data_IF_377302063606
#
_entry.id   IF_377302063606
#
_cell.length_a   1.000
_cell.length_b   1.000
_cell.length_c   1.000
_cell.angle_alpha   90.00
_cell.angle_beta   90.00
_cell.angle_gamma   90.00
#
_symmetry.space_group_name_H-M   'P 1'
#
loop_
_entity.id
_entity.type
_entity.pdbx_description
1 polymer ?
#
# COMPACT_ATOMS: atom_id res chain seq x y z
N UNK A 1 -8.20 9.04 23.30
CA UNK A 1 -7.89 8.01 22.45
C UNK A 1 -8.70 7.26 21.39
N UNK A 2 -8.16 7.50 20.48
CA UNK A 2 -9.15 7.19 19.14
C UNK A 2 -8.39 5.99 19.18
N UNK A 3 -9.17 4.83 19.25
CA UNK A 3 -9.35 3.32 19.12
C UNK A 3 -9.15 2.96 16.96
N UNK A 4 -7.77 3.22 17.33
CA UNK A 4 -7.42 2.99 15.74
C UNK A 4 -7.56 1.67 15.09
N UNK A 5 -8.20 0.88 15.57
CA UNK A 5 -8.31 -0.62 15.15
C UNK A 5 -8.17 -0.75 13.68
N UNK A 6 -7.47 -1.58 13.09
CA UNK A 6 -7.24 -1.47 11.93
C UNK A 6 -8.65 -2.21 11.30
N UNK A 7 -9.86 -1.80 10.90
CA UNK A 7 -10.86 -2.68 10.22
C UNK A 7 -10.55 -2.67 8.76
N UNK A 8 -10.12 -4.36 8.57
CA UNK A 8 -10.17 -4.94 7.30
C UNK A 8 -11.48 -5.56 7.07
N UNK A 9 -12.01 -5.44 5.96
CA UNK A 9 -12.91 -6.01 5.00
C UNK A 9 -13.26 -7.23 5.60
N UNK A 10 -14.67 -7.46 5.87
CA UNK A 10 -15.11 -8.54 5.92
C UNK A 10 -15.25 -9.85 5.27
N UNK A 11 -14.33 -9.71 4.02
CA UNK A 11 -14.55 -10.84 3.06
C UNK A 11 -13.00 -12.14 4.19
N UNK A 12 -11.87 -11.22 4.68
CA UNK A 12 -10.97 -11.46 5.49
C UNK A 12 -11.43 -12.46 7.23
N UNK A 13 -12.75 -12.61 7.24
CA UNK A 13 -12.86 -13.16 8.55
C UNK A 13 -12.73 -14.71 7.81
N UNK A 14 -13.11 -15.39 7.03
CA UNK A 14 -12.83 -16.64 6.73
C UNK A 14 -11.31 -17.01 6.30
N UNK A 15 -10.36 -16.16 6.50
CA UNK A 15 -8.39 -16.54 6.11
C UNK A 15 -8.16 -15.82 7.25
N UNK A 16 -7.90 -16.59 8.84
CA UNK A 16 -7.29 -15.51 9.59
C UNK A 16 -5.79 -15.59 9.48
N UNK A 17 -5.37 -16.47 8.64
CA UNK A 17 -3.98 -15.96 8.33
C UNK A 17 -3.21 -14.69 7.75
N UNK A 18 -4.44 -14.33 6.58
CA UNK A 18 -4.30 -13.49 5.83
C UNK A 18 -4.41 -12.35 6.24
N UNK A 19 -5.79 -12.47 6.80
CA UNK A 19 -6.13 -11.58 8.06
C UNK A 19 -4.65 -10.66 8.87
N UNK A 20 -4.25 -11.39 9.60
CA UNK A 20 -3.26 -11.14 10.13
C UNK A 20 -1.85 -10.26 9.36
N UNK A 21 -1.74 -10.74 8.66
CA UNK A 21 -0.55 -10.65 7.54
C UNK A 21 -1.27 -9.34 6.96
N UNK A 22 -2.35 -9.02 6.55
CA UNK A 22 -2.89 -7.83 5.82
C UNK A 22 -2.82 -6.75 7.26
N UNK A 23 -2.93 -6.86 8.17
CA UNK A 23 -2.81 -5.66 9.41
C UNK A 23 -1.64 -5.43 9.31
N UNK A 24 -0.17 -6.42 9.50
CA UNK A 24 0.64 -5.68 9.43
C UNK A 24 1.49 -5.03 8.38
N UNK A 25 0.32 -4.98 7.18
CA UNK A 25 0.97 -4.81 5.94
C UNK A 25 0.29 -3.25 6.12
N UNK A 26 -1.35 -3.10 6.97
CA UNK A 26 -1.19 -1.91 6.89
C UNK A 26 -0.81 -0.87 8.00
N UNK A 27 0.38 -1.62 9.18
CA UNK A 27 0.73 -1.02 9.79
C UNK A 27 2.60 -0.28 9.11
N UNK A 28 2.79 -1.85 8.24
CA UNK A 28 3.84 -1.23 7.52
C UNK A 28 3.56 0.50 6.88
N UNK A 29 2.78 0.36 6.01
CA UNK A 29 2.09 1.75 4.95
C UNK A 29 1.92 2.82 6.43
N UNK A 30 1.48 2.80 7.59
CA UNK A 30 1.01 3.66 8.26
C UNK A 30 2.19 4.42 9.05
N UNK A 31 3.35 3.82 9.29
CA UNK A 31 4.44 3.46 9.56
C UNK A 31 5.44 4.59 8.76
N UNK A 32 5.36 4.06 7.36
CA UNK A 32 5.85 4.46 6.22
C UNK A 32 5.69 5.78 5.82
N UNK A 33 4.14 5.86 6.12
CA UNK A 33 3.78 7.28 5.79
C UNK A 33 3.54 8.52 6.77
N UNK A 34 5.14 8.90 6.65
CA UNK A 34 5.56 10.53 7.82
C UNK A 34 5.80 11.51 6.82
N UNK A 35 4.76 12.16 6.21
CA UNK A 35 4.68 13.19 5.67
C UNK A 35 4.83 14.13 6.15
N UNK A 36 5.37 15.47 5.88
CA UNK A 36 5.76 16.64 6.37
C UNK A 36 5.08 17.83 6.81
N UNK A 37 3.77 17.18 6.15
CA UNK A 37 2.54 18.40 6.11
C UNK A 37 1.42 17.13 6.78
N UNK A 38 0.45 17.60 7.80
CA UNK A 38 0.10 16.84 8.47
C UNK A 38 -1.27 16.43 7.97
N UNK A 39 -1.67 17.65 6.97
CA UNK A 39 -3.16 17.53 6.27
C UNK A 39 -3.19 15.98 5.08
N UNK A 40 -1.81 16.37 4.47
CA UNK A 40 -1.62 15.29 3.47
C UNK A 40 -1.55 13.60 4.12
N UNK A 41 -0.53 13.90 5.51
CA UNK A 41 -0.70 12.68 6.06
C UNK A 41 -1.96 12.06 6.85
N UNK A 42 -2.44 12.77 6.85
CA UNK A 42 -4.08 12.72 6.96
C UNK A 42 -4.59 11.95 5.96
N UNK A 43 -5.03 12.61 5.02
CA UNK A 43 -5.77 12.18 3.85
C UNK A 43 -5.31 10.94 3.11
N UNK A 44 -3.70 10.76 2.98
CA UNK A 44 -3.21 9.37 2.90
C UNK A 44 -3.54 8.41 3.51
N UNK A 45 -3.61 8.60 4.81
CA UNK A 45 -3.82 7.40 5.89
C UNK A 45 -5.70 7.14 5.96
N UNK A 46 -6.28 8.08 5.54
CA UNK A 46 -7.58 7.90 5.32
C UNK A 46 -7.86 6.99 4.14
N UNK A 47 -7.03 7.59 3.11
CA UNK A 47 -7.57 6.69 1.67
C UNK A 47 -7.70 5.47 1.91
N UNK A 48 -5.56 4.90 2.70
CA UNK A 48 -5.86 3.41 2.85
C UNK A 48 -6.36 2.85 3.67
N UNK A 49 -6.60 3.76 4.52
CA UNK A 49 -7.39 2.84 5.92
C UNK A 49 -9.17 2.30 5.56
N UNK A 50 -9.59 3.43 4.52
CA UNK A 50 -10.86 3.24 4.08
C UNK A 50 -10.94 2.47 2.99
N UNK A 51 -12.28 1.60 3.13
CA UNK A 51 -13.04 0.98 2.17
C UNK A 51 -11.92 0.21 1.08
N UNK A 52 -11.04 -0.35 1.65
CA UNK A 52 -9.26 -1.48 0.55
C UNK A 52 -9.92 -2.75 1.12
N UNK A 53 -10.05 -3.52 -0.07
CA UNK A 53 -10.37 -4.80 -0.44
C UNK A 53 -8.52 -5.68 0.44
N UNK A 54 -7.56 -4.66 -0.11
CA UNK A 54 -6.70 -5.18 -0.05
C UNK A 54 -6.05 -6.49 -0.79
N UNK A 55 -6.62 -7.03 -1.94
CA UNK A 55 -6.57 -8.08 -2.81
C UNK A 55 -5.18 -8.06 -3.19
N UNK A 56 -4.21 -6.89 -3.44
CA UNK A 56 -3.26 -7.24 -4.38
C UNK A 56 -2.24 -7.41 -3.13
N UNK A 57 -2.12 -6.75 -1.87
CA UNK A 57 -1.29 -7.40 -1.06
C UNK A 57 -1.67 -8.57 -0.72
N UNK A 58 -2.58 -8.99 -0.52
CA UNK A 58 -3.22 -10.95 0.01
C UNK A 58 -2.67 -12.10 -1.22
N UNK A 59 -2.75 -11.17 -2.51
CA UNK A 59 -2.22 -12.08 -3.40
C UNK A 59 -0.76 -12.17 -4.00
N UNK A 60 -0.13 -11.11 -3.19
CA UNK A 60 1.49 -10.75 -3.14
C UNK A 60 1.40 -11.89 -2.11
N UNK A 61 1.42 -11.73 -0.86
CA UNK A 61 1.85 -12.67 0.38
C UNK A 61 1.09 -14.19 -0.31
N UNK A 62 0.26 -14.86 -0.81
CA UNK A 62 -0.23 -15.86 -1.28
C UNK A 62 0.78 -16.27 -2.22
N UNK A 63 1.26 -15.41 -3.35
CA UNK A 63 2.04 -16.36 -4.34
C UNK A 63 3.55 -16.24 -3.84
N UNK A 64 3.99 -15.35 -2.81
CA UNK A 64 5.28 -15.09 -2.10
C UNK A 64 5.53 -16.21 -1.00
N UNK A 65 4.18 -16.83 -0.50
CA UNK A 65 4.80 -17.79 0.42
C UNK A 65 4.50 -19.36 -0.75
N UNK A 66 4.72 -19.40 -2.25
CA UNK A 66 4.36 -20.47 -2.73
C UNK A 66 6.71 -20.86 -2.60
N UNK A 67 7.51 -19.62 -2.51
CA UNK A 67 8.85 -20.06 -2.39
C UNK A 67 8.89 -19.24 -1.04
N UNK A 68 11.22 -19.74 -1.54
CA UNK A 68 11.18 -19.27 0.37
C UNK A 68 11.67 -18.38 0.52
N UNK A 69 11.03 -17.30 1.16
CA UNK A 69 11.30 -16.25 1.32
C UNK A 69 11.12 -16.05 2.65
N UNK A 70 11.67 -14.50 3.30
CA UNK A 70 11.40 -13.72 4.48
C UNK A 70 9.98 -13.27 4.77
N UNK A 71 9.17 -13.69 5.74
CA UNK A 71 7.80 -12.89 6.00
C UNK A 71 8.12 -11.31 6.37
N UNK A 72 8.76 -10.80 6.66
CA UNK A 72 9.26 -9.53 6.81
C UNK A 72 9.29 -8.81 5.20
N UNK A 73 10.14 -9.55 4.27
CA UNK A 73 10.10 -8.58 3.00
C UNK A 73 9.19 -9.10 2.37
N UNK A 74 8.24 -10.27 2.73
CA UNK A 74 6.50 -10.35 2.01
C UNK A 74 6.29 -9.55 2.30
N UNK A 75 6.18 -9.04 3.26
CA UNK A 75 4.98 -8.00 3.79
C UNK A 75 5.47 -6.44 3.67
N UNK A 76 6.93 -6.22 3.47
CA UNK A 76 7.11 -4.89 3.03
C UNK A 76 6.86 -4.51 1.42
N UNK A 77 6.68 -6.05 0.97
CA UNK A 77 6.21 -6.36 -0.76
C UNK A 77 4.93 -5.89 -1.13
N UNK A 78 4.55 -6.84 -0.14
CA UNK A 78 2.51 -6.70 -0.07
C UNK A 78 2.71 -4.98 0.29
N UNK A 79 2.71 -4.23 1.06
CA UNK A 79 2.86 -2.29 1.17
C UNK A 79 2.98 -2.04 0.49
N UNK A 80 4.00 -2.21 -0.78
CA UNK A 80 4.64 -1.61 -1.34
C UNK A 80 3.64 -1.63 -2.79
N UNK A 81 3.37 -3.01 -2.74
CA UNK A 81 2.35 -2.77 -4.07
C UNK A 81 0.91 -2.41 -3.89
N UNK A 82 0.14 -1.90 -2.29
CA UNK A 82 -0.64 -1.47 -2.03
C UNK A 82 -0.09 0.22 -2.33
N UNK A 83 0.96 0.41 -1.69
CA UNK A 83 1.13 2.01 -2.06
C UNK A 83 1.15 2.39 -3.38
N UNK A 84 1.75 2.04 -4.26
CA UNK A 84 1.84 1.89 -6.17
C UNK A 84 0.36 2.17 -6.42
N UNK A 85 -0.07 1.39 -6.29
CA UNK A 85 -2.06 0.96 -6.51
C UNK A 85 -2.65 2.51 -5.96
N UNK A 86 -2.22 2.64 -4.48
CA UNK A 86 -3.19 3.78 -4.17
C UNK A 86 -2.27 5.26 -4.88
N UNK A 87 -1.17 5.28 -5.12
CA UNK A 87 -1.06 5.81 -5.97
C UNK A 87 -1.16 6.44 -7.37
N UNK A 88 -1.35 5.35 -8.24
CA UNK A 88 -2.34 5.56 -9.11
C UNK A 88 -3.59 6.07 -9.13
N UNK A 89 -4.42 5.33 -7.89
CA UNK A 89 -5.79 5.73 -7.88
C UNK A 89 -6.39 7.13 -7.61
N UNK A 90 -4.54 7.95 -7.05
CA UNK A 90 -4.56 9.64 -6.88
C UNK A 90 -4.65 10.18 -7.80
N UNK A 91 -3.75 9.60 -8.83
CA UNK A 91 -3.55 10.58 -10.23
C UNK A 91 -4.71 10.08 -11.22
N UNK A 92 -5.40 8.74 -11.05
CA UNK A 92 -6.61 8.85 -11.50
C UNK A 92 -7.73 9.53 -11.36
N UNK A 93 -7.85 9.67 -10.01
CA UNK A 93 -8.69 10.45 -9.13
C UNK A 93 -9.08 12.12 -10.38
N UNK A 94 -7.46 12.45 -10.54
CA UNK A 94 -7.32 13.91 -10.61
C UNK A 94 -7.58 13.73 -12.26
N UNK A 95 -6.84 12.81 -13.34
CA UNK A 95 -7.39 12.77 -14.36
C UNK A 95 -8.95 13.03 -14.56
N UNK A 96 -9.83 11.93 -13.81
CA UNK A 96 -10.75 11.88 -14.13
C UNK A 96 -11.90 12.70 -13.45
N UNK A 97 -11.29 14.08 -12.84
CA UNK A 97 -12.04 14.60 -11.93
C UNK A 97 -12.58 14.49 -11.46
N UNK A 98 -12.42 13.27 -10.13
CA UNK A 98 -13.35 12.63 -9.62
C UNK A 98 -13.64 13.11 -8.41
N UNK A 99 -14.71 13.64 -7.63
CA UNK A 99 -14.92 14.08 -6.11
C UNK A 99 -14.86 13.21 -5.17
N UNK A 100 -14.67 11.75 -5.52
CA UNK A 100 -15.60 10.89 -4.47
C UNK A 100 -14.38 9.69 -5.00
N UNK A 101 -14.03 8.78 -3.53
CA UNK A 101 -13.56 7.91 -3.49
C UNK A 101 -13.65 7.30 -2.83
N UNK A 102 -14.67 5.64 -3.05
CA UNK A 102 -14.87 4.84 -2.06
C UNK A 102 -16.18 5.16 -1.12
N UNK A 103 -16.82 6.14 -1.29
CA UNK A 103 -18.02 6.95 -0.94
C UNK A 103 -17.33 8.35 0.09
N UNK A 104 -16.30 8.01 -0.22
CA UNK A 104 -15.27 9.43 0.95
C UNK A 104 -15.13 10.31 -0.39
N UNK A 105 -14.43 11.54 0.13
CA UNK A 105 -14.06 12.89 -0.89
C UNK A 105 -13.17 12.33 -1.23
N UNK A 106 -12.47 12.29 -2.47
CA UNK A 106 -10.69 12.22 -3.20
C UNK A 106 -9.90 13.09 -2.63
N UNK A 107 -8.71 13.20 -2.80
CA UNK A 107 -8.11 13.85 -1.98
C UNK A 107 -7.57 15.23 -2.95
N UNK A 108 -8.07 14.85 -4.13
CA UNK A 108 -8.07 16.45 -4.91
C UNK A 108 -9.27 17.18 -4.29
N UNK A 109 -10.58 16.88 -3.93
CA UNK A 109 -11.55 17.32 -3.48
C UNK A 109 -11.33 17.92 -2.17
N UNK A 110 -10.21 17.16 -1.35
CA UNK A 110 -10.50 17.80 0.30
C UNK A 110 -9.24 18.96 0.43
N UNK A 111 -7.99 18.67 -0.74
CA UNK A 111 -6.47 19.49 -0.46
C UNK A 111 -6.50 19.83 -1.95
N UNK A 112 -7.34 20.10 -2.89
CA UNK A 112 -6.77 20.52 -4.48
C UNK A 112 -6.21 19.70 -5.14
N UNK A 113 -6.08 19.74 -6.27
CA UNK A 113 -5.55 18.94 -6.91
C UNK A 113 -4.02 19.19 -7.14
N UNK A 114 -3.20 19.87 -6.77
CA UNK A 114 -2.20 20.49 -7.02
C UNK A 114 -1.22 19.46 -5.89
N UNK A 115 -2.08 19.33 -4.46
CA UNK A 115 -1.49 18.74 -3.57
C UNK A 115 -1.87 17.51 -3.79
N UNK A 116 -2.68 17.10 -4.26
CA UNK A 116 -3.83 15.61 -4.83
C UNK A 116 -1.95 14.46 -5.95
N UNK A 117 -1.78 15.66 -6.95
CA UNK A 117 -0.48 15.21 -7.66
C UNK A 117 0.84 14.97 -6.60
N UNK A 118 0.97 15.89 -5.69
CA UNK A 118 2.04 15.47 -4.89
C UNK A 118 2.29 14.64 -3.91
N UNK A 119 0.81 14.13 -3.09
CA UNK A 119 0.55 12.64 -2.83
C UNK A 119 0.87 11.72 -3.59
N UNK A 120 0.39 11.69 -4.10
CA UNK A 120 0.67 10.52 -5.29
C UNK A 120 2.37 9.97 -5.80
N UNK A 121 2.79 11.50 -5.85
CA UNK A 121 4.43 11.28 -6.11
C UNK A 121 4.95 11.01 -5.14
N UNK A 122 4.81 11.27 -3.69
CA UNK A 122 5.24 10.99 -2.67
C UNK A 122 5.26 9.13 -2.29
N UNK A 123 3.63 8.32 -2.44
CA UNK A 123 3.54 7.35 -2.37
C UNK A 123 4.65 6.59 -3.31
N UNK A 124 4.90 6.90 -4.26
CA UNK A 124 5.71 6.11 -5.59
C UNK A 124 7.14 6.33 -4.73
N UNK A 125 7.79 7.66 -4.06
CA UNK A 125 8.69 7.94 -4.33
C UNK A 125 9.28 7.43 -2.53
N UNK A 126 8.14 6.98 -1.73
CA UNK A 126 8.67 6.38 -0.46
C UNK A 126 8.88 4.91 -0.95
N UNK A 127 8.47 4.13 -1.55
CA UNK A 127 8.46 2.94 -2.24
C UNK A 127 10.15 3.12 -2.73
N UNK A 128 10.60 3.79 -3.45
CA UNK A 128 11.75 3.16 -4.41
C UNK A 128 12.93 3.26 -3.49
N UNK A 129 12.51 3.82 -2.18
CA UNK A 129 13.66 2.83 -1.36
C UNK A 129 13.31 1.64 -0.53
N UNK A 130 12.83 0.57 -0.78
CA UNK A 130 12.52 -0.45 -0.68
C UNK A 130 12.35 -1.18 -1.96
N UNK A 131 12.68 -1.20 -3.07
CA UNK A 131 13.35 -1.84 -4.21
C UNK A 131 14.07 -2.89 -4.46
N UNK A 132 14.74 -3.45 -3.33
CA UNK A 132 15.76 -4.23 -3.39
C UNK A 132 15.21 -5.56 -3.27
N UNK A 133 13.70 -5.80 -3.15
CA UNK A 133 12.99 -6.69 -3.13
C UNK A 133 13.28 -7.66 -4.31
N UNK A 134 13.37 -6.91 -5.63
CA UNK A 134 13.08 -7.75 -7.19
C UNK A 134 14.38 -8.34 -7.18
N UNK A 135 15.71 -8.02 -6.75
CA UNK A 135 16.66 -9.05 -6.62
C UNK A 135 16.95 -9.46 -5.66
N UNK A 136 15.35 -9.96 -4.74
CA UNK A 136 15.72 -11.34 -3.82
C UNK A 136 15.07 -12.36 -4.73
N UNK A 137 14.08 -12.10 -5.36
CA UNK A 137 13.18 -13.13 -6.10
C UNK A 137 14.82 -13.35 -7.24
N UNK A 138 15.22 -12.67 -7.76
CA UNK A 138 15.94 -12.73 -8.92
C UNK A 138 17.67 -13.43 -8.22
N UNK A 139 17.93 -13.06 -7.17
CA UNK A 139 19.28 -13.33 -6.75
C UNK A 139 19.32 -15.18 -7.26
N UNK A 140 18.36 -16.11 -6.41
CA UNK A 140 18.62 -17.38 -6.64
C UNK A 140 18.75 -17.72 -8.14
N UNK A 141 17.85 -17.12 -8.73
CA UNK A 141 17.82 -17.32 -10.52
C UNK A 141 19.59 -16.55 -10.97
N UNK A 142 19.77 -15.81 -10.96
CA UNK A 142 20.97 -15.41 -11.26
C UNK A 142 22.24 -15.91 -10.87
N UNK A 143 22.11 -16.87 -9.54
CA UNK A 143 23.22 -17.89 -9.27
C UNK A 143 22.81 -18.86 -9.60
N UNK A 144 22.06 -19.66 -10.34
CA UNK A 144 21.86 -20.50 -11.25
C UNK A 144 22.71 -20.31 -12.31
N UNK A 145 22.71 -19.20 -12.96
CA UNK A 145 23.33 -18.97 -14.16
C UNK A 145 24.84 -18.86 -14.18
N UNK A 146 25.27 -19.81 -14.43
CA UNK A 146 26.84 -18.93 -14.03
C UNK A 146 27.30 -18.44 -15.84
N UNK A 147 27.44 -17.29 -15.70
CA UNK A 147 27.85 -16.75 -16.75
C UNK A 147 29.82 -16.28 -16.13
#
# INVERSE_FOLDING_TARGET
>A
MQDNSIQLNAIWNDFPSIQSDLAEVITVIQTDLQAKNDDVQAALIEMMTTGGKLLRPALTILIGQMAPNNHDDLIHLAASVEMLHSATLIHDDIIDSSSTRRHHASIQAQLGQDVAVYAGDYLLQQRSTFLPTILIIWKPLVKQLHF
#
